data_IF_516781510913
#
_entry.id   IF_516781510913
#
_cell.length_a   1.000
_cell.length_b   1.000
_cell.length_c   1.000
_cell.angle_alpha   90.00
_cell.angle_beta   90.00
_cell.angle_gamma   90.00
#
_symmetry.space_group_name_H-M   'P 1'
#
loop_
_entity.id
_entity.type
_entity.pdbx_description
1 polymer ?
#
# COMPACT_ATOMS: atom_id res chain seq x y z
N UNK A 1 -18.87 1.60 4.00
CA UNK A 1 -20.17 1.53 3.50
C UNK A 1 -20.96 0.24 4.10
N UNK A 2 -20.14 -0.67 4.30
CA UNK A 2 -21.12 -1.91 4.75
C UNK A 2 -21.10 -2.08 6.40
N UNK A 3 -20.50 -1.50 6.61
CA UNK A 3 -20.12 -1.31 8.80
C UNK A 3 -20.62 -0.48 8.81
N UNK A 4 -20.63 1.26 8.12
CA UNK A 4 -21.10 2.13 8.87
C UNK A 4 -22.51 2.65 8.39
N UNK A 5 -23.55 3.66 8.99
CA UNK A 5 -24.98 4.35 8.60
C UNK A 5 -24.90 5.58 9.24
N UNK A 6 -26.01 6.23 8.83
CA UNK A 6 -26.09 7.77 9.16
C UNK A 6 -25.23 8.55 8.93
N UNK A 7 -25.08 9.41 9.30
CA UNK A 7 -23.79 10.72 9.49
C UNK A 7 -21.87 9.88 9.14
N UNK A 8 -22.05 8.86 9.70
CA UNK A 8 -20.60 8.12 9.47
C UNK A 8 -20.24 7.43 8.24
N UNK A 9 -21.70 7.02 7.00
CA UNK A 9 -21.53 6.85 6.08
C UNK A 9 -21.09 8.10 5.04
N UNK A 10 -22.11 8.45 5.21
CA UNK A 10 -21.94 9.87 4.59
C UNK A 10 -20.31 10.61 4.67
N UNK A 11 -20.44 10.59 5.13
CA UNK A 11 -18.70 11.42 5.74
C UNK A 11 -17.69 10.50 4.79
N UNK A 12 -18.22 9.18 5.29
CA UNK A 12 -17.02 8.41 4.67
C UNK A 12 -17.06 8.28 2.92
N UNK A 13 -18.55 8.51 2.43
CA UNK A 13 -18.88 8.12 1.04
C UNK A 13 -18.06 9.71 0.16
N UNK A 14 -18.37 10.90 1.23
CA UNK A 14 -17.80 11.99 0.56
C UNK A 14 -16.49 11.60 0.49
N UNK A 15 -15.43 11.92 1.58
CA UNK A 15 -14.15 11.56 1.76
C UNK A 15 -13.47 10.40 0.36
N UNK A 16 -13.70 9.61 0.72
CA UNK A 16 -13.25 8.62 -0.13
C UNK A 16 -13.69 8.75 -1.78
N UNK A 17 -14.74 9.59 -2.29
CA UNK A 17 -15.13 9.52 -3.28
C UNK A 17 -15.63 8.59 -4.22
N UNK A 18 -16.22 7.72 -2.55
CA UNK A 18 -17.10 6.47 -3.75
C UNK A 18 -18.25 7.12 -4.54
N UNK A 19 -18.28 5.76 -5.59
CA UNK A 19 -19.02 6.49 -6.49
C UNK A 19 -20.90 6.08 -6.09
N UNK A 20 -21.46 6.78 -6.41
CA UNK A 20 -22.84 6.57 -5.57
C UNK A 20 -23.37 4.80 -5.64
N UNK A 21 -22.79 4.47 -7.45
CA UNK A 21 -23.21 3.05 -7.49
C UNK A 21 -22.02 2.09 -6.70
N UNK A 22 -23.07 1.49 -5.84
CA UNK A 22 -22.00 0.73 -4.62
C UNK A 22 -22.06 -0.74 -5.40
N UNK A 23 -22.65 -1.11 -6.19
CA UNK A 23 -21.95 -2.86 -6.89
C UNK A 23 -21.30 -2.53 -7.75
N UNK A 24 -21.31 -1.47 -8.60
CA UNK A 24 -20.80 -1.63 -9.57
C UNK A 24 -18.71 -1.13 -9.08
N UNK A 25 -19.46 -0.21 -7.83
CA UNK A 25 -17.83 0.11 -6.56
C UNK A 25 -17.14 -1.34 -6.42
N UNK A 26 -17.77 -1.78 -5.83
CA UNK A 26 -17.60 -3.17 -5.15
C UNK A 26 -16.97 -3.94 -6.24
N UNK A 27 -17.79 -4.72 -7.48
CA UNK A 27 -17.48 -4.73 -8.51
C UNK A 27 -15.79 -4.45 -9.21
N UNK A 28 -15.83 -3.57 -9.68
CA UNK A 28 -14.46 -2.62 -9.68
C UNK A 28 -13.36 -3.14 -9.00
N UNK A 29 -13.64 -3.07 -7.56
CA UNK A 29 -12.56 -3.20 -6.45
C UNK A 29 -12.33 -4.71 -6.53
N UNK A 30 -13.44 -5.69 -6.59
CA UNK A 30 -12.67 -7.02 -6.69
C UNK A 30 -11.97 -7.17 -7.81
N UNK A 31 -12.24 -6.68 -9.21
CA UNK A 31 -11.53 -7.02 -10.13
C UNK A 31 -10.05 -6.63 -10.32
N UNK A 32 -9.97 -5.56 -9.51
CA UNK A 32 -9.00 -4.69 -9.27
C UNK A 32 -7.60 -5.49 -8.55
N UNK A 33 -8.52 -6.02 -7.68
CA UNK A 33 -7.82 -7.25 -6.65
C UNK A 33 -6.77 -8.16 -7.39
N UNK A 34 -8.19 -8.80 -7.77
CA UNK A 34 -7.76 -10.43 -8.66
C UNK A 34 -6.53 -9.51 -9.31
N UNK A 35 -6.64 -9.00 -10.35
CA UNK A 35 -5.32 -8.47 -10.82
C UNK A 35 -4.17 -8.60 -10.68
N UNK A 36 -4.40 -7.67 -9.11
CA UNK A 36 -3.42 -7.65 -8.22
C UNK A 36 -2.24 -8.79 -7.59
N UNK A 37 -3.38 -9.95 -7.95
CA UNK A 37 -2.95 -11.25 -7.06
C UNK A 37 -2.51 -12.27 -7.88
N UNK A 38 -2.66 -12.12 -9.45
CA UNK A 38 -2.02 -13.16 -10.39
C UNK A 38 -0.57 -13.09 -10.19
N UNK A 39 -0.33 -14.15 -10.08
CA UNK A 39 1.07 -14.50 -9.99
C UNK A 39 1.67 -14.00 -11.63
N UNK A 40 3.05 -13.36 -11.04
CA UNK A 40 4.40 -13.28 -12.27
C UNK A 40 5.77 -13.67 -11.55
N UNK A 41 6.56 -14.12 -12.86
CA UNK A 41 7.94 -14.55 -12.92
C UNK A 41 8.63 -13.76 -12.15
N UNK A 42 8.04 -12.50 -12.95
CA UNK A 42 9.03 -11.17 -12.87
C UNK A 42 9.16 -10.19 -11.70
N UNK A 43 7.93 -9.98 -10.84
CA UNK A 43 6.99 -9.51 -9.72
C UNK A 43 6.62 -9.75 -9.15
N UNK A 44 6.45 -9.57 -7.27
CA UNK A 44 5.58 -9.97 -6.62
C UNK A 44 4.95 -9.50 -6.03
N UNK A 45 3.49 -9.04 -6.17
CA UNK A 45 3.09 -8.69 -5.39
C UNK A 45 1.95 -8.99 -4.35
N UNK A 46 2.01 -8.62 -3.34
CA UNK A 46 1.33 -9.17 -2.00
C UNK A 46 0.51 -7.96 -1.34
N UNK A 47 -0.82 -8.16 -1.36
CA UNK A 47 -2.08 -7.04 -1.09
C UNK A 47 -2.46 -8.11 0.09
N UNK A 48 -3.23 -7.52 1.32
CA UNK A 48 -3.90 -8.06 2.55
C UNK A 48 -4.54 -7.04 3.32
N UNK A 49 -5.43 -7.33 3.79
CA UNK A 49 -6.48 -6.62 4.48
C UNK A 49 -7.10 -7.50 5.42
N UNK A 50 -6.89 -6.88 7.15
CA UNK A 50 -7.29 -7.86 8.32
C UNK A 50 -7.82 -7.01 9.16
N UNK A 51 -9.34 -7.51 9.70
CA UNK A 51 -9.77 -6.29 10.30
C UNK A 51 -9.82 -7.76 11.81
N UNK A 52 -9.16 -6.53 12.91
CA UNK A 52 -9.32 -7.81 14.34
C UNK A 52 -10.28 -6.73 15.06
N UNK A 53 -10.91 -7.76 15.45
CA UNK A 53 -12.44 -7.04 16.58
C UNK A 53 -12.03 -7.91 18.16
N UNK A 54 -12.27 -7.00 18.99
CA UNK A 54 -12.27 -7.64 20.28
C UNK A 54 -13.44 -9.20 20.69
N UNK A 55 -12.64 -9.89 20.76
CA UNK A 55 -12.79 -10.99 21.19
C UNK A 55 -14.54 -11.42 21.92
N UNK A 56 -14.72 -10.70 22.68
CA UNK A 56 -16.34 -9.91 23.19
C UNK A 56 -17.17 -9.21 22.69
N UNK A 57 -17.12 -8.75 21.45
CA UNK A 57 -18.07 -7.72 20.22
C UNK A 57 -18.45 -8.74 19.42
N UNK A 58 -19.24 -9.43 19.67
CA UNK A 58 -20.68 -9.98 18.24
C UNK A 58 -20.35 -8.84 17.39
N UNK A 59 -19.75 -9.53 16.28
CA UNK A 59 -19.87 -9.20 14.70
C UNK A 59 -20.90 -10.01 14.13
N UNK A 60 -21.73 -9.24 12.96
CA UNK A 60 -22.62 -9.50 12.46
C UNK A 60 -22.42 -10.71 11.11
N UNK A 61 -23.17 -12.01 10.98
CA UNK A 61 -22.50 -12.84 10.34
C UNK A 61 -22.21 -12.37 8.94
N UNK A 62 -23.15 -11.41 8.24
CA UNK A 62 -23.80 -10.87 7.15
C UNK A 62 -22.37 -10.20 6.91
N UNK A 63 -21.91 -9.28 7.81
CA UNK A 63 -20.68 -8.34 7.61
C UNK A 63 -19.49 -8.98 7.40
N UNK A 64 -19.12 -10.29 8.03
CA UNK A 64 -18.21 -11.23 7.71
C UNK A 64 -18.22 -11.79 6.36
N UNK A 65 -19.75 -12.29 5.98
CA UNK A 65 -19.38 -13.03 4.70
C UNK A 65 -19.17 -12.08 3.82
N UNK A 66 -19.85 -10.43 3.31
CA UNK A 66 -19.33 -9.23 2.75
C UNK A 66 -17.70 -8.70 2.87
N UNK A 67 -17.01 -9.18 4.13
CA UNK A 67 -15.65 -8.64 3.85
C UNK A 67 -15.07 -9.67 3.24
N UNK A 68 -15.44 -10.48 3.70
CA UNK A 68 -14.63 -11.79 2.82
C UNK A 68 -14.65 -11.92 1.34
N UNK A 69 -15.56 -11.96 1.07
CA UNK A 69 -16.24 -12.33 -0.10
C UNK A 69 -16.25 -11.44 -1.43
N UNK A 70 -16.06 -9.87 -0.71
CA UNK A 70 -16.66 -9.08 -1.57
C UNK A 70 -15.26 -8.31 -1.28
N UNK A 71 -14.59 -8.13 -0.19
CA UNK A 71 -13.62 -7.18 -0.44
C UNK A 71 -12.11 -7.99 0.31
N UNK A 72 -11.99 -9.24 0.16
CA UNK A 72 -11.18 -10.05 0.55
C UNK A 72 -10.80 -10.38 1.47
N UNK A 73 -11.30 -9.20 2.14
CA UNK A 73 -10.80 -8.94 3.96
C UNK A 73 -11.29 -10.51 5.09
N UNK A 74 -10.26 -10.35 5.45
CA UNK A 74 -10.20 -11.63 6.89
C UNK A 74 -10.70 -10.72 7.85
N UNK A 75 -11.52 -10.96 8.43
CA UNK A 75 -12.17 -10.86 10.58
C UNK A 75 -11.88 -11.55 11.20
N UNK A 76 -11.03 -11.20 12.14
CA UNK A 76 -10.11 -12.26 13.02
C UNK A 76 -11.18 -11.59 14.98
N UNK A 77 -10.78 -12.34 15.48
CA UNK A 77 -11.01 -12.50 17.03
C UNK A 77 -9.65 -12.37 17.53
N UNK A 78 -9.64 -10.78 18.20
CA UNK A 78 -8.47 -11.09 19.09
C UNK A 78 -8.69 -10.25 20.88
N UNK A 79 -8.08 -10.50 21.53
CA UNK A 79 -7.83 -10.40 23.27
C UNK A 79 -7.47 -9.31 23.26
N UNK A 80 -7.43 -8.25 22.67
CA UNK A 80 -7.26 -6.93 23.66
C UNK A 80 -6.54 -6.55 25.01
N UNK A 81 -7.08 -7.14 25.60
CA UNK A 81 -7.05 -7.67 27.59
C UNK A 81 -5.12 -7.94 27.63
N UNK A 82 -4.85 -8.30 25.92
CA UNK A 82 -3.19 -8.75 26.35
C UNK A 82 -2.79 -7.95 25.22
N UNK A 83 -2.70 -6.55 24.99
CA UNK A 83 -2.17 -6.18 24.01
C UNK A 83 -0.81 -6.54 23.67
N UNK A 84 0.50 -6.63 24.58
CA UNK A 84 1.33 -7.17 24.04
C UNK A 84 1.44 -7.91 23.35
N UNK A 85 0.87 -9.29 23.54
CA UNK A 85 0.73 -10.60 22.31
C UNK A 85 -0.40 -10.29 21.37
N UNK A 86 -1.12 -9.17 21.68
CA UNK A 86 -2.12 -9.09 20.01
C UNK A 86 -0.95 -8.22 18.82
N UNK A 87 0.07 -7.61 19.81
CA UNK A 87 0.64 -6.62 19.28
C UNK A 87 1.81 -7.42 18.53
N UNK A 88 2.67 -7.98 19.15
CA UNK A 88 3.15 -8.78 18.63
C UNK A 88 2.90 -9.85 17.52
N UNK A 89 1.93 -10.98 17.32
CA UNK A 89 0.92 -11.16 16.35
C UNK A 89 0.37 -10.07 15.21
N UNK A 90 0.76 -9.06 15.24
CA UNK A 90 0.15 -8.21 14.34
C UNK A 90 1.48 -8.15 13.42
N UNK A 91 3.06 -7.72 14.48
CA UNK A 91 4.03 -7.55 13.83
C UNK A 91 4.33 -8.67 12.96
N UNK A 92 4.74 -9.32 13.81
CA UNK A 92 5.40 -11.34 12.84
C UNK A 92 3.95 -10.85 11.57
N UNK A 93 2.75 -10.67 11.64
CA UNK A 93 1.90 -11.13 10.37
C UNK A 93 2.83 -10.55 9.33
N UNK A 94 2.52 -8.91 10.34
CA UNK A 94 3.19 -7.61 8.38
C UNK A 94 4.62 -8.07 8.17
N UNK A 95 5.64 -8.56 9.37
CA UNK A 95 7.10 -9.10 8.79
C UNK A 95 7.23 -10.36 7.88
N UNK A 96 6.56 -11.43 7.97
CA UNK A 96 6.13 -12.18 7.21
C UNK A 96 5.21 -11.57 5.91
N UNK A 97 4.52 -10.98 5.84
CA UNK A 97 4.26 -10.72 4.51
C UNK A 97 4.67 -10.00 3.59
N UNK A 98 5.57 -8.61 4.21
CA UNK A 98 6.83 -7.89 3.93
C UNK A 98 8.10 -8.52 4.17
N UNK A 99 8.29 -10.07 3.97
CA UNK A 99 9.21 -10.89 4.00
C UNK A 99 10.49 -10.02 5.04
N UNK A 100 10.24 -9.42 5.64
CA UNK A 100 11.18 -8.97 6.56
C UNK A 100 11.68 -7.66 6.52
N UNK A 101 10.50 -6.77 5.01
CA UNK A 101 11.17 -5.24 5.26
C UNK A 101 10.47 -4.47 6.49
N UNK A 102 8.96 -4.82 7.08
CA UNK A 102 8.82 -3.96 7.70
C UNK A 102 8.67 -4.62 9.33
N UNK A 103 9.73 -5.41 9.89
CA UNK A 103 9.62 -6.36 10.90
C UNK A 103 8.75 -5.69 11.87
N UNK A 104 8.42 -4.65 12.59
CA UNK A 104 7.29 -4.02 13.10
C UNK A 104 6.50 -2.92 12.43
N UNK A 105 5.28 -3.13 12.73
CA UNK A 105 4.39 -2.24 12.40
C UNK A 105 3.90 -1.19 13.76
N UNK A 106 3.26 -1.99 14.41
CA UNK A 106 3.13 -1.67 15.26
C UNK A 106 4.39 -1.48 16.82
N UNK A 107 4.30 0.57 17.27
CA UNK A 107 4.83 0.59 18.23
C UNK A 107 4.14 0.14 19.30
N UNK A 108 5.06 -0.45 21.09
CA UNK A 108 4.73 -0.52 21.81
C UNK A 108 3.49 0.42 22.66
N UNK A 109 2.07 0.02 22.95
CA UNK A 109 1.35 1.27 23.28
C UNK A 109 0.40 1.41 22.41
N UNK A 110 0.40 1.04 21.50
CA UNK A 110 -0.75 1.46 20.45
C UNK A 110 -2.06 0.56 20.28
N UNK A 111 -1.68 -0.20 21.15
CA UNK A 111 -3.32 -1.36 21.38
C UNK A 111 -3.15 -1.08 22.95
N UNK A 112 -3.63 -0.79 23.26
CA UNK A 112 -4.31 -0.65 24.72
C UNK A 112 -5.71 -1.44 24.80
N UNK A 113 -5.86 -1.98 26.57
CA UNK A 113 -6.87 -2.76 26.99
C UNK A 113 -8.62 -2.41 26.38
N UNK A 114 -8.72 -1.03 25.97
CA UNK A 114 -9.56 -0.09 25.63
C UNK A 114 -10.11 -0.11 23.71
N UNK A 115 -9.07 -0.48 23.43
CA UNK A 115 -8.99 -1.09 21.83
C UNK A 115 -10.17 -2.18 21.80
N UNK A 116 -11.19 -1.29 20.49
CA UNK A 116 -12.03 -2.35 19.99
C UNK A 116 -11.85 -2.83 18.50
N UNK A 117 -11.36 -2.79 17.94
CA UNK A 117 -11.11 -2.71 16.49
C UNK A 117 -10.03 -2.32 15.87
N UNK A 118 -9.20 -3.22 15.50
CA UNK A 118 -7.83 -2.70 14.68
C UNK A 118 -8.03 -3.22 13.39
N UNK A 119 -8.25 -2.05 12.30
CA UNK A 119 -8.21 -2.64 10.62
C UNK A 119 -6.73 -2.36 10.19
N UNK A 120 -5.73 -3.63 9.61
CA UNK A 120 -4.78 -3.40 9.30
C UNK A 120 -4.71 -3.97 7.63
N UNK A 121 -3.71 -2.84 6.46
CA UNK A 121 -3.65 -2.80 5.31
C UNK A 121 -2.37 -3.02 5.46
N UNK A 122 -2.33 -4.25 4.19
CA UNK A 122 -0.22 -4.12 4.29
C UNK A 122 -0.37 -4.91 2.57
N UNK A 123 0.56 -3.93 2.01
CA UNK A 123 1.29 -4.36 0.63
C UNK A 123 2.58 -4.28 0.45
N UNK A 124 2.93 -5.42 -0.47
CA UNK A 124 4.54 -5.79 -0.81
C UNK A 124 4.40 -5.58 -2.17
N UNK A 125 5.54 -4.76 -2.61
CA UNK A 125 5.72 -4.96 -4.19
C UNK A 125 7.64 -5.29 -4.52
N UNK A 126 7.62 -6.20 -5.38
CA UNK A 126 8.54 -6.74 -5.65
C UNK A 126 8.73 -6.90 -7.43
N UNK A 127 9.64 -6.03 -8.02
CA UNK A 127 9.68 -6.35 -9.90
C UNK A 127 10.81 -5.91 -10.22
N UNK A 128 11.35 -6.81 -11.28
CA UNK A 128 12.07 -6.58 -12.33
C UNK A 128 12.19 -5.53 -12.70
N UNK A 129 13.12 -4.66 -13.04
CA UNK A 129 12.72 -3.83 -14.31
C UNK A 129 12.74 -4.20 -15.52
N UNK A 130 12.07 -3.71 -16.40
CA UNK A 130 12.53 -4.30 -17.75
C UNK A 130 13.50 -4.24 -18.71
N UNK A 131 14.12 -3.01 -18.32
CA UNK A 131 15.56 -2.39 -18.29
C UNK A 131 16.52 -2.36 -17.15
N UNK A 132 16.99 -3.30 -17.01
CA UNK A 132 17.58 -2.84 -15.59
C UNK A 132 18.74 -2.40 -15.90
N UNK A 133 19.28 -1.97 -14.55
CA UNK A 133 20.71 -0.94 -14.13
C UNK A 133 21.78 -1.76 -14.24
N UNK A 134 22.76 -1.48 -14.71
CA UNK A 134 23.95 -2.23 -14.40
C UNK A 134 24.76 -1.60 -13.32
N UNK A 135 24.57 -2.49 -12.26
CA UNK A 135 25.18 -2.01 -10.70
C UNK A 135 26.62 -1.05 -11.18
N UNK A 136 27.51 -1.80 -11.99
CA UNK A 136 28.98 -0.97 -12.43
C UNK A 136 28.58 0.44 -12.83
N UNK A 137 27.54 0.61 -13.47
CA UNK A 137 27.21 2.20 -13.60
C UNK A 137 26.53 3.07 -12.88
N UNK A 138 26.59 2.27 -11.28
CA UNK A 138 25.80 3.21 -10.59
C UNK A 138 27.06 4.01 -9.75
N UNK A 139 26.95 5.29 -9.02
CA UNK A 139 27.89 6.14 -8.75
C UNK A 139 27.21 7.02 -7.18
N UNK A 140 28.08 7.18 -7.11
CA UNK A 140 27.68 8.41 -5.50
C UNK A 140 27.24 10.09 -6.31
N UNK A 141 26.45 10.59 -5.89
CA UNK A 141 25.99 11.64 -6.71
C UNK A 141 25.34 12.36 -5.64
N UNK A 142 25.64 13.78 -5.44
CA UNK A 142 24.47 14.44 -4.49
C UNK A 142 23.10 14.21 -4.73
N UNK A 143 22.50 14.14 -3.74
CA UNK A 143 20.84 14.02 -3.58
C UNK A 143 20.30 15.58 -2.79
N UNK A 144 20.42 16.31 -3.25
CA UNK A 144 20.15 17.53 -2.79
C UNK A 144 18.82 17.57 -1.69
N UNK A 145 18.80 17.88 -0.45
CA UNK A 145 17.57 18.58 0.06
C UNK A 145 16.64 19.34 -0.01
N UNK A 146 15.55 19.40 0.86
CA UNK A 146 15.25 20.88 0.95
C UNK A 146 15.65 22.18 1.33
N UNK A 147 16.63 21.86 2.38
CA UNK A 147 17.94 22.59 2.81
C UNK A 147 19.03 23.27 1.52
N UNK A 148 19.10 22.90 0.60
CA UNK A 148 19.75 22.64 -0.36
C UNK A 148 21.08 21.75 0.03
N UNK A 149 20.99 20.99 0.99
CA UNK A 149 22.08 20.52 1.56
C UNK A 149 21.85 19.25 0.30
N UNK A 150 23.89 19.00 0.17
CA UNK A 150 23.84 17.59 -0.56
C UNK A 150 24.36 16.77 -0.14
N UNK A 151 23.24 15.49 0.30
CA UNK A 151 23.32 14.40 0.79
C UNK A 151 23.82 13.47 -0.17
N UNK A 152 25.09 13.10 -0.13
CA UNK A 152 25.71 11.90 -0.82
C UNK A 152 24.96 10.41 -0.68
N UNK A 153 24.38 9.95 -1.91
CA UNK A 153 23.65 8.84 -2.29
C UNK A 153 24.12 8.15 -3.15
N UNK A 154 23.47 6.97 -3.18
CA UNK A 154 24.25 5.89 -4.87
C UNK A 154 23.21 6.34 -6.12
N UNK A 155 23.17 6.46 -6.99
CA UNK A 155 22.46 6.90 -8.09
C UNK A 155 23.27 6.03 -9.23
N UNK A 156 21.22 5.31 -9.57
CA UNK A 156 21.46 4.16 -10.38
C UNK A 156 21.52 5.22 -11.91
N UNK A 157 22.28 4.31 -13.11
CA UNK A 157 22.14 5.08 -14.36
C UNK A 157 21.97 4.22 -15.37
N UNK A 158 21.56 4.43 -16.36
CA UNK A 158 20.87 3.29 -17.39
C UNK A 158 20.74 4.33 -18.60
N UNK A 159 20.50 3.88 -20.15
CA UNK A 159 20.12 4.74 -21.16
C UNK A 159 19.37 3.24 -22.23
N UNK A 160 18.39 4.42 -22.63
CA UNK A 160 17.58 3.20 -23.10
C UNK A 160 15.80 4.13 -24.01
N UNK A 161 15.15 3.55 -24.49
CA UNK A 161 13.66 4.36 -24.92
C UNK A 161 13.00 3.99 -23.46
N UNK A 162 12.78 5.07 -23.39
CA UNK A 162 11.48 5.29 -21.99
C UNK A 162 10.51 6.10 -22.07
N UNK A 163 9.58 6.08 -22.16
CA UNK A 163 8.00 7.11 -22.21
C UNK A 163 8.34 8.70 -21.24
N UNK A 164 8.48 9.51 -22.09
CA UNK A 164 9.14 11.13 -21.29
C UNK A 164 7.85 11.76 -21.39
N UNK A 165 8.04 12.75 -20.75
CA UNK A 165 7.31 14.02 -21.18
C UNK A 165 7.44 14.85 -19.95
N UNK A 166 6.67 16.53 -20.44
CA UNK A 166 6.62 17.56 -19.41
C UNK A 166 5.27 17.25 -18.90
N UNK A 167 4.96 17.86 -17.68
CA UNK A 167 3.51 18.17 -17.11
C UNK A 167 4.23 19.89 -16.96
N UNK A 168 3.29 20.55 -18.29
CA UNK A 168 3.56 21.68 -17.76
C UNK A 168 2.76 22.85 -16.27
N UNK A 169 1.57 22.17 -16.15
CA UNK A 169 0.71 22.31 -15.00
C UNK A 169 1.53 22.18 -13.53
N UNK A 170 2.52 21.18 -13.76
CA UNK A 170 3.12 21.30 -12.53
C UNK A 170 4.89 21.61 -12.88
N UNK A 171 4.71 21.96 -13.65
CA UNK A 171 6.39 22.58 -14.19
C UNK A 171 7.57 21.13 -13.62
N UNK A 172 7.26 20.44 -14.03
CA UNK A 172 7.81 18.78 -14.08
C UNK A 172 7.88 18.12 -15.32
N UNK A 173 9.25 17.43 -15.15
CA UNK A 173 9.77 16.48 -15.61
C UNK A 173 8.83 15.42 -15.54
N UNK A 174 8.09 13.92 -16.74
CA UNK A 174 7.90 12.87 -16.38
C UNK A 174 8.84 11.78 -16.90
N UNK A 175 9.03 10.93 -16.44
CA UNK A 175 9.48 9.51 -16.92
C UNK A 175 8.29 7.94 -16.69
N UNK A 176 8.42 7.16 -17.42
CA UNK A 176 7.82 6.14 -16.99
C UNK A 176 9.03 4.96 -17.23
N UNK A 177 8.95 3.95 -16.11
CA UNK A 177 10.23 2.89 -15.64
C UNK A 177 9.34 1.76 -15.50
N UNK A 178 8.94 0.82 -17.09
CA UNK A 178 8.32 -0.44 -16.65
C UNK A 178 9.05 -1.32 -16.10
N UNK A 179 8.13 -1.92 -15.48
CA UNK A 179 8.89 -3.54 -14.71
C UNK A 179 9.00 -4.48 -15.87
N UNK A 180 9.44 -5.84 -15.70
CA UNK A 180 9.22 -6.61 -16.67
C UNK A 180 7.88 -7.32 -16.98
N UNK A 181 6.87 -7.24 -15.60
CA UNK A 181 5.85 -7.85 -16.11
C UNK A 181 4.65 -6.44 -16.71
N UNK A 182 4.72 -6.07 -17.63
CA UNK A 182 3.70 -5.21 -18.10
C UNK A 182 3.04 -4.47 -17.31
N UNK A 183 1.95 -5.29 -16.42
CA UNK A 183 1.23 -4.83 -15.56
C UNK A 183 1.79 -3.81 -14.84
N UNK A 184 2.95 -3.64 -14.52
CA UNK A 184 3.44 -2.47 -13.17
C UNK A 184 4.58 -1.64 -14.39
N UNK A 185 4.37 -0.48 -13.97
CA UNK A 185 5.30 0.95 -14.12
C UNK A 185 5.83 1.66 -12.99
N UNK A 186 6.90 2.28 -12.77
CA UNK A 186 7.01 3.33 -11.89
C UNK A 186 6.79 4.56 -12.63
N UNK A 187 6.48 5.46 -12.13
CA UNK A 187 6.29 6.89 -13.05
C UNK A 187 6.94 8.07 -11.98
N UNK A 188 7.90 8.49 -12.49
CA UNK A 188 8.26 9.62 -11.86
C UNK A 188 8.23 11.09 -11.88
N UNK A 189 8.03 11.87 -11.31
CA UNK A 189 7.88 13.49 -11.44
C UNK A 189 8.67 13.97 -11.03
N UNK A 190 9.50 15.01 -11.92
CA UNK A 190 10.76 15.30 -11.44
C UNK A 190 10.81 16.75 -11.60
N UNK A 191 10.00 18.04 -10.51
CA UNK A 191 10.16 19.33 -10.99
C UNK A 191 11.83 19.96 -11.96
N UNK A 192 10.98 20.83 -12.52
CA UNK A 192 12.54 21.70 -12.82
C UNK A 192 13.03 22.30 -12.53
N UNK A 193 12.32 23.09 -11.25
CA UNK A 193 13.04 23.47 -10.02
C UNK A 193 13.82 22.66 -9.29
N UNK A 194 14.48 22.95 -8.22
CA UNK A 194 15.32 22.33 -7.46
C UNK A 194 14.23 22.39 -6.00
N UNK A 195 14.11 22.86 -5.48
CA UNK A 195 12.70 22.81 -4.52
C UNK A 195 11.47 22.70 -4.67
N UNK A 196 11.15 22.37 -5.70
CA UNK A 196 9.63 22.41 -6.12
C UNK A 196 8.60 23.09 -7.02
#
# INVERSE_FOLDING_TARGET
>A
MEGARGATLLQLCNMLRLPSNKTWAIHRLRSFQAELQKASKNAVMKSTSRILIQKDLGVKPNYKTIASEKYGVNIELADFTAPEEVSKQINSWVNSLTQGLIPELLDPGLITTNTSLVLLNAIFFKGEWKVQFDPAASHLSCFYTKANECKKTEFMKTMGFFRYGYVVSLGARIIELPYSDPRYSMVILLPLERDG
#
